data_IF_151793462232
#
_entry.id   IF_151793462232
#
_cell.length_a   1.000
_cell.length_b   1.000
_cell.length_c   1.000
_cell.angle_alpha   90.00
_cell.angle_beta   90.00
_cell.angle_gamma   90.00
#
_symmetry.space_group_name_H-M   'P 1'
#
loop_
_entity.id
_entity.type
_entity.pdbx_description
1 polymer ?
#
# COMPACT_ATOMS: atom_id res chain seq x y z
N UNK A 1 33.11 -1.28 -31.32
CA UNK A 1 32.49 0.17 -32.12
C UNK A 1 31.15 0.36 -30.89
N UNK A 2 31.45 1.54 -29.94
CA UNK A 2 31.31 2.10 -29.19
C UNK A 2 29.90 1.66 -29.00
N UNK A 3 29.25 0.47 -27.68
CA UNK A 3 28.28 0.91 -27.10
C UNK A 3 27.33 1.69 -26.98
N UNK A 4 26.00 1.83 -26.99
CA UNK A 4 24.91 2.37 -26.23
C UNK A 4 25.74 2.77 -24.70
N UNK A 5 26.17 3.44 -24.29
CA UNK A 5 26.47 4.05 -22.69
C UNK A 5 25.25 4.41 -21.84
N UNK A 6 25.02 3.83 -20.79
CA UNK A 6 23.63 4.42 -19.85
C UNK A 6 23.88 5.56 -19.60
N UNK A 7 25.02 6.02 -19.66
CA UNK A 7 25.44 7.93 -19.50
C UNK A 7 24.42 8.79 -20.83
N UNK A 8 24.68 8.00 -21.97
CA UNK A 8 24.00 8.71 -23.01
C UNK A 8 22.43 8.69 -23.31
N UNK A 9 21.86 7.47 -22.23
CA UNK A 9 20.87 7.39 -22.22
C UNK A 9 19.97 8.17 -21.39
N UNK A 10 20.79 8.63 -20.27
CA UNK A 10 20.03 9.93 -19.54
C UNK A 10 20.10 10.72 -19.90
N UNK A 11 21.13 11.55 -20.62
CA UNK A 11 21.26 12.58 -21.40
C UNK A 11 20.24 12.64 -22.54
N UNK A 12 19.60 11.82 -23.51
CA UNK A 12 18.99 11.50 -24.42
C UNK A 12 17.87 11.67 -23.71
N UNK A 13 17.43 10.63 -22.73
CA UNK A 13 15.98 10.58 -21.79
C UNK A 13 15.73 12.30 -21.02
N UNK A 14 16.58 12.90 -20.84
CA UNK A 14 16.34 13.99 -19.74
C UNK A 14 16.38 15.56 -21.03
N UNK A 15 17.25 14.93 -22.37
CA UNK A 15 16.29 15.79 -23.76
C UNK A 15 15.03 15.84 -23.84
N UNK A 16 14.77 14.58 -23.79
CA UNK A 16 13.02 14.16 -24.39
C UNK A 16 12.21 14.81 -23.16
N UNK A 17 12.21 14.28 -21.73
CA UNK A 17 11.81 15.33 -20.82
C UNK A 17 11.68 16.65 -21.14
N UNK A 18 12.84 17.38 -21.21
CA UNK A 18 12.71 18.94 -21.32
C UNK A 18 12.00 19.06 -22.88
N UNK A 19 12.21 19.00 -24.30
CA UNK A 19 11.19 18.88 -25.34
C UNK A 19 9.84 18.52 -25.06
N UNK A 20 9.39 17.56 -24.42
CA UNK A 20 7.87 16.74 -24.08
C UNK A 20 7.26 17.71 -22.48
N UNK A 21 8.07 18.64 -22.27
CA UNK A 21 7.38 18.63 -20.78
C UNK A 21 7.18 18.02 -19.62
N UNK A 22 7.55 18.12 -18.69
CA UNK A 22 7.30 17.37 -17.53
C UNK A 22 5.79 17.05 -17.30
N UNK A 23 4.85 18.12 -17.91
CA UNK A 23 3.39 18.47 -17.36
C UNK A 23 2.76 17.17 -18.33
N UNK A 24 3.33 16.86 -19.80
CA UNK A 24 3.27 15.64 -20.89
C UNK A 24 3.34 14.30 -20.22
N UNK A 25 4.43 14.35 -19.96
CA UNK A 25 4.99 13.11 -19.55
C UNK A 25 4.66 12.30 -18.57
N UNK A 26 3.60 13.32 -17.31
CA UNK A 26 3.06 12.88 -16.15
C UNK A 26 1.35 12.28 -16.51
N UNK A 27 1.12 13.45 -17.79
CA UNK A 27 -0.71 13.29 -18.08
C UNK A 27 -0.06 11.39 -18.70
N UNK A 28 0.46 11.31 -19.59
CA UNK A 28 0.89 10.35 -20.40
C UNK A 28 1.41 8.94 -19.84
N UNK A 29 2.33 9.36 -19.09
CA UNK A 29 3.05 8.24 -17.97
C UNK A 29 1.74 7.98 -17.06
N UNK A 30 1.35 8.84 -16.36
CA UNK A 30 0.15 8.13 -15.44
C UNK A 30 -0.92 6.97 -16.53
N UNK A 31 -1.72 7.24 -17.19
CA UNK A 31 -2.15 6.61 -18.51
C UNK A 31 -1.32 4.90 -18.52
N UNK A 32 -0.15 5.23 -19.18
CA UNK A 32 0.86 4.01 -19.99
C UNK A 32 0.83 3.49 -18.47
N UNK A 33 1.69 3.87 -17.63
CA UNK A 33 1.96 3.68 -16.05
C UNK A 33 0.81 2.76 -15.34
N UNK A 34 -0.27 3.06 -15.28
CA UNK A 34 -1.46 2.28 -14.79
C UNK A 34 -1.80 1.36 -15.84
N UNK A 35 -1.39 1.34 -16.98
CA UNK A 35 -1.62 -0.15 -17.72
C UNK A 35 -0.86 -0.92 -17.62
N UNK A 36 0.48 -0.70 -16.80
CA UNK A 36 1.64 -1.70 -16.92
C UNK A 36 2.02 -2.06 -15.50
N UNK A 37 1.17 -1.10 -14.25
CA UNK A 37 1.24 -1.42 -13.15
C UNK A 37 0.11 -2.37 -13.07
N UNK A 38 -0.94 -2.34 -13.32
CA UNK A 38 -1.87 -3.70 -13.43
C UNK A 38 -1.91 -4.59 -14.31
N UNK A 39 -0.88 -4.93 -15.38
CA UNK A 39 -0.07 -6.14 -15.40
C UNK A 39 0.45 -6.61 -15.31
N UNK A 40 1.86 -5.95 -14.30
CA UNK A 40 2.54 -6.20 -13.05
C UNK A 40 1.68 -7.16 -12.23
N UNK A 41 0.91 -6.30 -11.64
CA UNK A 41 -0.23 -6.59 -10.12
C UNK A 41 -1.08 -7.93 -11.07
N UNK A 42 -1.42 -7.99 -11.67
CA UNK A 42 -2.28 -9.48 -12.43
C UNK A 42 -1.05 -10.78 -12.42
N UNK A 43 -0.22 -10.38 -13.01
CA UNK A 43 1.14 -11.31 -13.09
C UNK A 43 1.59 -12.10 -11.81
N UNK A 44 1.71 -10.94 -11.21
CA UNK A 44 1.90 -11.66 -9.44
C UNK A 44 1.26 -11.50 -8.51
N UNK A 45 -0.05 -11.44 -8.72
CA UNK A 45 -1.46 -12.18 -7.91
C UNK A 45 -1.32 -13.44 -8.23
N UNK A 46 -0.66 -14.24 -9.02
CA UNK A 46 -0.62 -15.83 -9.07
C UNK A 46 0.77 -16.01 -7.79
N UNK A 47 1.64 -15.50 -7.69
CA UNK A 47 2.81 -15.55 -6.84
C UNK A 47 2.47 -14.98 -5.28
N UNK A 48 1.83 -13.99 -5.66
CA UNK A 48 1.83 -13.88 -3.52
C UNK A 48 0.78 -14.45 -2.75
N UNK A 49 0.11 -14.89 -4.09
CA UNK A 49 -1.24 -15.85 -2.82
C UNK A 49 -0.26 -16.74 -2.03
N UNK A 50 1.14 -17.32 -2.65
CA UNK A 50 1.74 -18.46 -2.10
C UNK A 50 2.35 -17.59 -0.93
N UNK A 51 2.94 -16.47 -0.95
CA UNK A 51 3.74 -15.86 0.21
C UNK A 51 3.04 -15.02 1.21
N UNK A 52 1.40 -14.86 0.88
CA UNK A 52 0.69 -14.39 2.09
C UNK A 52 0.41 -15.12 2.70
N UNK A 53 0.11 -16.55 2.61
CA UNK A 53 -0.36 -17.93 3.24
C UNK A 53 1.00 -18.50 4.25
N UNK A 54 2.47 -18.01 3.79
CA UNK A 54 3.00 -18.44 4.48
C UNK A 54 3.13 -17.18 5.99
N UNK A 55 3.02 -16.17 5.41
CA UNK A 55 2.77 -14.78 6.40
C UNK A 55 1.85 -14.96 7.31
N UNK A 56 0.75 -15.65 7.11
CA UNK A 56 -0.52 -15.70 8.81
C UNK A 56 -0.23 -16.99 9.25
N UNK A 57 0.77 -17.76 8.69
CA UNK A 57 0.90 -18.93 10.00
C UNK A 57 1.77 -17.97 10.88
N UNK A 58 2.46 -17.42 10.72
CA UNK A 58 3.71 -16.74 11.55
C UNK A 58 2.83 -16.06 12.90
N UNK A 59 1.49 -15.47 12.56
CA UNK A 59 1.10 -14.37 13.65
C UNK A 59 -0.01 -15.51 14.43
N UNK A 60 -0.94 -16.78 14.42
CA UNK A 60 -1.57 -17.15 15.15
C UNK A 60 -1.03 -18.15 16.10
N UNK A 61 0.31 -17.85 16.12
CA UNK A 61 0.83 -18.93 17.85
C UNK A 61 1.48 -18.24 18.71
N UNK A 62 1.12 -17.05 18.84
CA UNK A 62 1.22 -15.20 20.08
C UNK A 62 0.48 -14.91 20.80
N UNK A 63 -1.25 -14.98 20.66
CA UNK A 63 -2.16 -14.55 21.11
C UNK A 63 -3.33 -15.81 21.83
N UNK A 64 -2.97 -16.75 21.85
CA UNK A 64 -3.65 -17.56 22.39
C UNK A 64 -2.94 -17.90 24.24
N UNK A 65 -2.47 -17.10 25.01
CA UNK A 65 -2.06 -17.27 26.47
C UNK A 65 -2.51 -16.19 26.85
N UNK A 66 -3.67 -16.24 26.73
CA UNK A 66 -4.28 -15.22 28.02
C UNK A 66 -5.56 -15.50 28.60
N UNK A 67 -6.23 -16.96 28.73
CA UNK A 67 -6.96 -17.24 29.87
C UNK A 67 -7.59 -15.87 30.58
N UNK A 68 -8.31 -15.35 30.77
CA UNK A 68 -9.25 -14.47 31.62
C UNK A 68 -9.52 -15.29 33.11
N UNK A 69 -9.30 -14.30 34.33
CA UNK A 69 -10.16 -13.45 33.95
C UNK A 69 -10.01 -12.47 35.54
N UNK A 70 -10.99 -11.36 34.66
CA UNK A 70 -11.48 -10.65 36.35
C UNK A 70 -12.45 -9.28 35.81
N UNK A 71 -14.00 -9.27 35.58
CA UNK A 71 -14.61 -8.31 36.83
C UNK A 71 -14.33 -7.36 36.95
N UNK A 72 -15.48 -6.15 36.44
CA UNK A 72 -15.15 -5.05 36.72
C UNK A 72 -16.95 -4.64 36.68
N UNK A 73 -17.55 -4.89 37.18
CA UNK A 73 -18.76 -4.13 37.73
C UNK A 73 -18.11 -2.62 38.25
N UNK A 74 -18.11 -1.66 37.36
CA UNK A 74 -18.37 -0.12 37.94
C UNK A 74 -19.49 0.94 37.07
N UNK A 75 -20.68 0.19 37.77
CA UNK A 75 -21.70 1.41 38.36
C UNK A 75 -21.07 2.88 38.36
N UNK A 76 -21.58 3.80 37.26
CA UNK A 76 -21.37 5.52 37.28
C UNK A 76 -22.39 5.24 36.52
N UNK A 77 -23.83 5.77 36.80
CA UNK A 77 -23.95 6.87 37.54
C UNK A 77 -24.86 7.89 36.05
N UNK A 78 -25.88 8.72 36.40
CA UNK A 78 -27.59 8.24 36.25
C UNK A 78 -27.94 9.49 35.48
N UNK A 79 -29.00 8.92 35.05
CA UNK A 79 -30.14 9.70 33.98
C UNK A 79 -30.54 11.25 34.64
N UNK A 80 -30.21 11.88 33.51
CA UNK A 80 -30.71 13.24 33.05
C UNK A 80 -32.00 13.17 33.39
N UNK A 81 -32.59 13.73 34.19
CA UNK A 81 -34.03 14.45 34.46
C UNK A 81 -33.72 15.92 35.08
N UNK A 82 -34.53 16.86 33.98
CA UNK A 82 -34.03 18.06 34.48
C UNK A 82 -35.45 18.59 34.45
N UNK A 83 -36.21 17.82 35.82
CA UNK A 83 -37.50 18.99 35.81
C UNK A 83 -37.56 19.51 37.29
N UNK A 84 -37.37 20.96 37.10
CA UNK A 84 -37.22 22.00 38.40
C UNK A 84 -38.92 22.42 38.13
N UNK A 85 -39.31 22.08 39.39
CA UNK A 85 -41.06 22.64 39.81
C UNK A 85 -40.51 23.80 40.83
#
# INVERSE_FOLDING_TARGET
MGGISIWQLLIIALIVVLLFGTKKLRSLGGDLGGAVKGFKNAMSSDEDKKALEDAEAAKSVQTAQTAQPTQQATEKKPESNKEQA
#
